data_IF_550182354558
#
_entry.id   IF_550182354558
#
_cell.length_a   1.000
_cell.length_b   1.000
_cell.length_c   1.000
_cell.angle_alpha   90.00
_cell.angle_beta   90.00
_cell.angle_gamma   90.00
#
_symmetry.space_group_name_H-M   'P 1'
#
loop_
_entity.id
_entity.type
_entity.pdbx_description
1 polymer ?
#
# COMPACT_ATOMS: atom_id res chain seq x y z
N UNK A 1 -23.49 -16.90 9.20
CA UNK A 1 -23.00 -15.81 8.26
C UNK A 1 -21.84 -16.75 7.48
N UNK A 2 -21.75 -16.44 5.48
CA UNK A 2 -21.24 -17.32 4.98
C UNK A 2 -19.73 -16.84 4.60
N UNK A 3 -18.55 -17.05 5.03
CA UNK A 3 -17.59 -16.43 4.78
C UNK A 3 -17.52 -16.73 3.17
N UNK A 4 -17.40 -15.79 1.95
CA UNK A 4 -16.95 -15.87 0.54
C UNK A 4 -15.41 -16.45 0.54
N UNK A 5 -14.98 -17.92 1.01
CA UNK A 5 -13.80 -18.42 1.03
C UNK A 5 -12.64 -18.01 -0.02
N UNK A 6 -12.70 -17.46 -1.29
CA UNK A 6 -12.07 -16.67 -1.99
C UNK A 6 -11.00 -15.94 -1.61
N UNK A 7 -12.06 -14.86 -1.70
CA UNK A 7 -11.83 -13.32 -0.19
C UNK A 7 -11.14 -13.35 0.79
N UNK A 8 -11.47 -14.54 1.42
CA UNK A 8 -10.53 -14.81 2.99
C UNK A 8 -9.47 -15.28 2.62
N UNK A 9 -9.52 -15.74 1.70
CA UNK A 9 -7.79 -16.70 1.42
C UNK A 9 -7.13 -16.10 0.24
N UNK A 10 -7.51 -14.78 -0.12
CA UNK A 10 -6.90 -14.01 -0.61
C UNK A 10 -6.31 -12.96 0.46
N UNK A 11 -6.88 -11.98 1.42
CA UNK A 11 -6.62 -11.78 2.26
C UNK A 11 -5.62 -12.30 3.25
N UNK A 12 -6.10 -13.64 3.69
CA UNK A 12 -4.94 -14.26 4.60
C UNK A 12 -3.51 -14.09 3.86
N UNK A 13 -3.42 -14.46 2.28
CA UNK A 13 -2.60 -14.95 1.71
C UNK A 13 -1.90 -13.30 1.69
N UNK A 14 -2.21 -12.52 1.33
CA UNK A 14 -1.90 -11.24 1.60
C UNK A 14 -1.39 -10.97 2.40
N UNK A 15 -2.36 -11.13 4.00
CA UNK A 15 -1.36 -10.66 5.43
C UNK A 15 -0.25 -11.84 5.50
N UNK A 16 -0.01 -13.12 5.29
CA UNK A 16 0.80 -14.11 5.50
C UNK A 16 2.15 -13.60 4.50
N UNK A 17 2.16 -13.04 3.22
CA UNK A 17 2.71 -12.18 2.98
C UNK A 17 2.94 -10.95 3.68
N UNK A 18 2.73 -9.84 3.80
CA UNK A 18 3.05 -8.98 4.72
C UNK A 18 3.52 -9.42 5.84
N UNK A 19 3.34 -10.34 6.58
CA UNK A 19 4.33 -11.18 7.82
C UNK A 19 5.58 -11.39 7.35
N UNK A 20 5.53 -12.22 6.24
CA UNK A 20 6.77 -12.54 5.71
C UNK A 20 7.68 -11.51 5.79
N UNK A 21 7.08 -9.97 5.31
CA UNK A 21 8.16 -8.94 4.89
C UNK A 21 8.85 -8.63 6.72
N UNK A 22 7.82 -8.51 7.27
CA UNK A 22 7.84 -8.36 8.74
C UNK A 22 9.57 -9.44 9.45
N UNK A 23 9.48 -10.78 8.89
CA UNK A 23 10.10 -11.50 9.38
C UNK A 23 11.27 -11.75 8.62
N UNK A 24 11.25 -11.02 7.59
CA UNK A 24 12.50 -11.24 6.79
C UNK A 24 13.47 -10.16 6.99
N UNK A 25 13.20 -9.03 7.71
CA UNK A 25 13.91 -7.85 7.55
C UNK A 25 13.60 -7.38 9.29
N UNK A 26 14.69 -8.75 10.33
CA UNK A 26 13.97 -8.36 11.89
C UNK A 26 14.96 -6.86 11.99
N UNK A 27 14.40 -6.11 12.91
CA UNK A 27 14.65 -4.81 13.48
C UNK A 27 15.91 -5.30 13.97
N UNK A 28 17.55 -5.12 13.51
CA UNK A 28 18.39 -4.82 14.44
C UNK A 28 18.86 -4.07 15.27
N UNK A 29 18.59 -4.49 16.38
CA UNK A 29 19.24 -4.26 18.00
C UNK A 29 20.58 -3.58 17.60
N UNK A 30 21.13 -2.54 17.64
CA UNK A 30 22.64 -2.00 17.73
C UNK A 30 22.95 -2.21 19.36
N UNK A 31 24.00 -2.99 20.17
CA UNK A 31 23.93 -2.66 20.92
C UNK A 31 24.31 -1.43 22.00
N UNK A 32 24.44 -0.53 21.09
CA UNK A 32 24.34 0.84 21.97
C UNK A 32 22.92 1.98 21.26
N UNK A 33 21.73 1.24 22.19
CA UNK A 33 20.48 1.82 22.18
C UNK A 33 20.19 2.54 20.58
N UNK A 34 20.55 2.80 19.54
CA UNK A 34 20.03 3.21 18.56
C UNK A 34 19.32 2.44 17.69
N UNK A 35 18.47 2.23 17.51
CA UNK A 35 17.53 1.96 16.22
C UNK A 35 18.05 2.67 14.94
N UNK A 36 18.38 1.82 13.76
CA UNK A 36 18.42 2.59 12.85
C UNK A 36 17.30 3.10 12.19
N UNK A 37 17.57 4.55 11.74
CA UNK A 37 16.50 5.26 11.23
C UNK A 37 16.18 4.98 9.89
N UNK A 38 16.81 4.00 9.20
CA UNK A 38 16.72 2.98 7.58
C UNK A 38 15.74 2.05 8.21
N UNK A 39 16.46 1.55 8.97
CA UNK A 39 15.44 0.41 9.32
C UNK A 39 13.84 0.69 10.02
N UNK A 40 13.51 1.87 11.08
CA UNK A 40 12.49 2.32 11.38
C UNK A 40 11.26 2.64 9.94
N UNK A 41 12.27 3.53 9.00
CA UNK A 41 11.64 3.68 7.95
C UNK A 41 11.06 2.60 6.80
N UNK A 42 11.44 1.51 6.92
CA UNK A 42 11.08 0.49 6.21
C UNK A 42 9.92 -0.10 6.88
N UNK A 43 10.01 -0.24 8.32
CA UNK A 43 9.17 -0.37 9.38
C UNK A 43 7.82 0.25 9.39
N UNK A 44 7.95 1.41 9.30
CA UNK A 44 6.88 2.15 8.89
C UNK A 44 6.46 2.29 7.69
N UNK A 45 6.97 2.14 6.26
CA UNK A 45 7.00 1.21 5.16
C UNK A 45 5.95 0.40 4.79
N UNK A 46 6.46 -1.16 5.81
CA UNK A 46 5.37 -1.97 5.40
C UNK A 46 4.45 -1.73 6.89
N UNK A 47 4.58 -1.13 8.16
CA UNK A 47 3.37 -1.18 8.46
C UNK A 47 2.02 0.03 7.57
N UNK A 48 2.23 1.03 7.05
CA UNK A 48 1.67 1.85 6.27
C UNK A 48 0.88 1.16 5.03
N UNK A 49 1.97 0.28 4.49
CA UNK A 49 1.31 -0.77 3.48
C UNK A 49 0.02 -1.92 3.42
N UNK A 50 0.86 -2.45 5.00
CA UNK A 50 -0.22 -3.33 5.64
C UNK A 50 -1.94 -2.41 5.99
N UNK A 51 -1.93 -1.46 6.33
CA UNK A 51 -2.97 -0.47 6.62
C UNK A 51 -3.30 -0.10 5.76
N UNK A 52 -3.00 0.49 4.38
CA UNK A 52 -3.53 0.73 3.67
C UNK A 52 -4.30 -0.45 2.58
N UNK A 53 -3.37 -1.66 2.44
CA UNK A 53 -4.23 -2.52 2.25
C UNK A 53 -5.21 -3.22 3.01
N UNK A 54 -5.50 -3.41 4.54
CA UNK A 54 -5.96 -3.40 5.19
C UNK A 54 -7.75 -2.54 4.99
N UNK A 55 -7.25 -1.19 4.64
CA UNK A 55 -8.19 -0.19 4.94
C UNK A 55 -9.20 -0.14 3.54
N UNK A 56 -8.19 -0.62 2.26
CA UNK A 56 -8.88 -0.73 0.84
C UNK A 56 -9.73 -2.22 0.59
N UNK A 57 -9.44 -3.20 1.53
CA UNK A 57 -10.25 -4.28 1.78
C UNK A 57 -11.32 -4.04 2.62
N UNK A 58 -11.27 -3.23 3.15
CA UNK A 58 -12.62 -3.07 3.93
C UNK A 58 -13.90 -1.70 3.25
N UNK A 59 -13.02 -0.77 2.49
CA UNK A 59 -13.69 0.22 1.83
C UNK A 59 -14.51 -0.73 0.05
N UNK A 60 -14.04 -1.92 0.07
CA UNK A 60 -14.52 -2.70 -1.03
C UNK A 60 -15.63 -3.45 -0.61
N UNK A 61 -15.16 -3.95 0.75
CA UNK A 61 -16.23 -5.28 1.37
C UNK A 61 -18.18 -4.46 1.30
N UNK A 62 -19.12 -5.53 1.65
CA UNK A 62 -19.92 -4.65 2.65
C UNK A 62 -20.06 -4.26 3.74
N UNK A 63 -18.79 -3.54 4.13
CA UNK A 63 -18.49 -3.20 5.75
C UNK A 63 -18.94 -1.61 5.77
N UNK A 64 -18.30 -1.37 3.81
CA UNK A 64 -18.83 0.33 3.98
C UNK A 64 -20.07 1.03 4.71
N UNK A 65 -21.00 0.54 4.90
CA UNK A 65 -22.41 0.83 6.28
C UNK A 65 -21.59 1.03 6.92
N UNK A 66 -20.44 0.19 7.90
CA UNK A 66 -20.46 0.07 9.71
C UNK A 66 -19.87 0.97 10.00
N UNK A 67 -18.70 2.41 9.37
CA UNK A 67 -18.40 3.17 9.59
C UNK A 67 -17.66 4.20 8.59
N UNK A 68 -18.20 5.66 8.95
CA UNK A 68 -18.09 6.36 8.04
C UNK A 68 -16.49 6.75 7.93
N UNK A 69 -15.50 6.73 9.17
CA UNK A 69 -14.16 6.62 9.09
C UNK A 69 -13.47 6.16 7.94
N UNK A 70 -13.63 4.83 8.09
CA UNK A 70 -13.23 3.81 7.22
C UNK A 70 -12.41 4.41 6.14
N UNK A 71 -13.18 5.25 4.88
CA UNK A 71 -12.61 6.41 4.15
C UNK A 71 -11.89 7.36 4.22
N UNK A 72 -11.50 7.62 5.44
CA UNK A 72 -10.56 8.78 6.07
C UNK A 72 -9.32 8.09 6.13
N UNK A 73 -9.41 7.49 7.25
CA UNK A 73 -8.17 6.33 7.02
C UNK A 73 -7.40 6.21 6.02
N UNK A 74 -8.22 5.47 4.92
CA UNK A 74 -7.94 5.01 3.82
C UNK A 74 -7.21 5.84 2.93
N UNK A 75 -7.48 7.23 3.32
CA UNK A 75 -7.15 8.16 2.04
C UNK A 75 -5.97 9.09 3.31
N UNK A 76 -5.85 9.08 4.10
CA UNK A 76 -4.92 9.40 5.52
C UNK A 76 -3.45 8.25 5.29
N UNK A 77 -3.89 6.91 5.07
CA UNK A 77 -3.02 6.15 4.73
C UNK A 77 -2.22 5.74 4.02
N UNK A 78 -3.16 6.08 2.84
CA UNK A 78 -2.54 5.88 1.09
C UNK A 78 -1.27 7.58 1.22
N UNK A 79 -1.75 8.81 0.96
CA UNK A 79 -0.68 9.94 1.75
C UNK A 79 0.37 9.69 2.24
N UNK A 80 0.67 8.93 3.90
CA UNK A 80 1.05 8.84 4.55
C UNK A 80 2.04 7.77 3.96
N UNK A 81 1.66 6.83 2.88
CA UNK A 81 2.41 5.66 2.63
C UNK A 81 3.29 6.37 1.20
N UNK A 82 2.54 7.13 0.59
CA UNK A 82 3.19 7.98 -0.30
C UNK A 82 4.44 8.82 0.30
N UNK A 83 4.12 9.56 1.66
CA UNK A 83 5.29 10.64 1.76
C UNK A 83 6.77 9.81 2.50
N UNK A 84 6.00 8.10 3.18
CA UNK A 84 6.95 7.39 3.30
C UNK A 84 8.23 6.86 2.29
N UNK A 85 7.07 6.38 0.99
CA UNK A 85 8.37 5.97 -0.24
C UNK A 85 8.83 6.94 -0.76
N UNK A 86 8.30 8.08 -1.01
CA UNK A 86 9.32 9.30 -1.52
C UNK A 86 10.32 9.59 -0.77
N UNK A 87 10.05 9.69 0.43
CA UNK A 87 11.37 9.58 1.34
C UNK A 87 12.57 8.15 1.13
N UNK A 88 11.87 7.36 1.22
CA UNK A 88 12.52 5.82 0.77
C UNK A 88 13.34 6.04 -0.68
N UNK A 89 12.31 6.65 -1.44
CA UNK A 89 13.36 6.54 -3.27
C UNK A 89 13.91 7.46 -3.35
N UNK A 90 13.92 8.62 -2.82
CA UNK A 90 15.38 9.26 -2.72
C UNK A 90 16.94 8.82 -2.34
N UNK A 91 16.40 8.34 -1.23
CA UNK A 91 18.24 7.21 -1.05
C UNK A 91 18.52 6.43 -1.83
N UNK A 92 18.28 6.70 -3.01
CA UNK A 92 18.25 5.52 -4.30
C UNK A 92 18.68 5.93 -5.35
N UNK A 93 18.31 7.41 -5.67
CA UNK A 93 18.05 8.13 -7.35
C UNK A 93 19.27 8.25 -7.53
N UNK A 94 20.45 8.80 -7.00
CA UNK A 94 22.28 8.47 -7.43
C UNK A 94 22.42 7.49 -8.63
N UNK A 95 21.42 6.22 -8.78
CA UNK A 95 21.91 5.25 -9.61
C UNK A 95 20.56 4.55 -10.42
N UNK A 96 19.76 4.61 -11.48
CA UNK A 96 19.08 3.84 -11.79
C UNK A 96 19.08 2.65 -12.78
N UNK A 97 19.29 1.44 -11.76
CA UNK A 97 19.47 0.19 -12.29
C UNK A 97 18.48 -0.50 -12.60
N UNK A 98 18.02 -1.57 -13.53
CA UNK A 98 16.91 -2.36 -13.59
C UNK A 98 16.13 -2.52 -13.25
N UNK A 99 16.44 -3.35 -12.20
CA UNK A 99 15.86 -3.40 -10.08
C UNK A 99 15.35 -2.23 -9.99
N UNK A 100 15.30 -1.34 -10.22
CA UNK A 100 14.60 0.08 -9.69
C UNK A 100 13.55 0.40 -10.36
N UNK A 101 13.26 -0.09 -11.87
CA UNK A 101 12.33 0.15 -12.39
C UNK A 101 10.24 -0.46 -11.62
N UNK A 102 10.72 -1.23 -11.67
CA UNK A 102 9.27 -1.82 -10.53
C UNK A 102 9.43 -1.06 -9.21
N UNK A 103 10.40 -0.61 -8.41
CA UNK A 103 10.13 0.59 -7.46
C UNK A 103 9.59 2.12 -7.61
N UNK A 104 9.81 2.49 -8.78
CA UNK A 104 9.85 4.12 -9.35
C UNK A 104 8.60 3.23 -10.00
N UNK A 105 8.10 2.48 -10.90
CA UNK A 105 6.27 1.90 -10.91
C UNK A 105 5.33 1.90 -9.19
N UNK A 106 5.92 1.04 -8.91
CA UNK A 106 5.00 1.42 -7.85
C UNK A 106 5.11 2.57 -7.25
N UNK A 107 6.20 3.72 -6.79
CA UNK A 107 5.93 4.85 -6.33
C UNK A 107 5.07 5.50 -7.62
N UNK A 108 5.32 5.35 -8.96
CA UNK A 108 3.88 6.44 -10.02
C UNK A 108 2.40 5.80 -9.73
N UNK A 109 2.44 4.82 -9.03
CA UNK A 109 1.26 4.28 -8.91
C UNK A 109 0.42 5.20 -7.74
N UNK A 110 1.02 4.43 -6.35
CA UNK A 110 0.86 5.07 -5.44
C UNK A 110 0.42 7.03 -4.95
N UNK A 111 1.23 7.29 -5.74
CA UNK A 111 1.10 9.23 -6.14
C UNK A 111 0.06 8.93 -6.79
N UNK A 112 -0.51 8.71 -8.16
CA UNK A 112 -1.37 8.59 -8.77
C UNK A 112 -2.50 8.09 -8.11
N UNK A 113 -2.56 7.12 -7.23
CA UNK A 113 -3.29 6.71 -6.53
C UNK A 113 -4.70 7.91 -5.50
N UNK A 114 -3.14 8.32 -4.82
CA UNK A 114 -3.11 9.05 -3.55
C UNK A 114 -3.81 10.21 -4.27
N UNK A 115 -3.64 10.93 -5.15
CA UNK A 115 -4.06 12.60 -5.82
C UNK A 115 -5.56 11.97 -5.86
N UNK A 116 -5.73 11.07 -6.75
CA UNK A 116 -6.98 10.15 -7.31
C UNK A 116 -8.09 10.16 -5.77
N UNK A 117 -7.46 9.74 -5.06
CA UNK A 117 -8.44 9.42 -3.48
C UNK A 117 -8.74 10.69 -3.29
N UNK A 118 -7.83 11.57 -3.32
CA UNK A 118 -8.25 13.01 -2.86
C UNK A 118 -9.03 13.73 -3.65
N UNK A 119 -9.07 13.98 -4.97
CA UNK A 119 -9.96 14.08 -6.17
C UNK A 119 -11.37 13.65 -5.67
N UNK A 120 -11.52 12.47 -5.62
CA UNK A 120 -12.72 11.66 -5.64
C UNK A 120 -13.51 12.28 -4.13
N UNK A 121 -12.52 12.41 -3.23
CA UNK A 121 -13.33 12.81 -1.76
C UNK A 121 -13.56 14.47 -1.91
N UNK A 122 -12.85 15.37 -2.80
CA UNK A 122 -13.38 16.70 -2.78
C UNK A 122 -14.94 16.84 -3.49
N UNK A 123 -15.27 15.77 -4.34
CA UNK A 123 -16.38 15.91 -5.15
C UNK A 123 -16.97 14.45 -4.86
N UNK A 124 -17.60 14.22 -3.47
CA UNK A 124 -18.29 13.01 -3.13
C UNK A 124 -19.94 12.65 -3.87
N UNK A 125 -20.25 13.99 -4.61
CA UNK A 125 -21.45 13.51 -5.51
C UNK A 125 -21.64 13.44 -6.62
N UNK A 126 -20.25 13.94 -7.63
CA UNK A 126 -20.22 14.23 -9.14
C UNK A 126 -19.95 12.80 -9.80
N UNK A 127 -21.20 12.68 -10.58
CA UNK A 127 -21.52 11.76 -11.42
C UNK A 127 -20.39 11.02 -12.26
N UNK A 128 -19.13 12.30 -12.78
CA UNK A 128 -18.38 11.86 -13.63
C UNK A 128 -17.44 11.51 -13.00
N UNK A 129 -16.93 12.05 -11.20
CA UNK A 129 -16.12 11.22 -10.56
C UNK A 129 -16.63 10.05 -10.00
N UNK A 130 -17.79 9.69 -9.92
CA UNK A 130 -18.18 8.52 -9.57
C UNK A 130 -18.07 7.19 -10.75
N UNK A 131 -18.01 7.60 -11.97
CA UNK A 131 -17.57 7.06 -12.92
C UNK A 131 -16.26 7.07 -12.97
N UNK A 132 -15.14 7.93 -13.03
CA UNK A 132 -13.90 7.66 -12.68
C UNK A 132 -13.40 6.87 -11.95
N UNK A 133 -14.08 6.73 -10.74
CA UNK A 133 -13.65 5.79 -9.62
C UNK A 133 -13.93 4.46 -9.64
N UNK A 134 -14.64 4.32 -10.45
CA UNK A 134 -15.17 2.92 -10.65
C UNK A 134 -14.35 2.00 -11.93
N UNK A 135 -13.95 3.19 -13.14
CA UNK A 135 -12.87 2.57 -14.47
C UNK A 135 -11.97 2.96 -14.43
N UNK A 136 -11.66 3.85 -13.41
CA UNK A 136 -9.68 3.97 -13.53
C UNK A 136 -9.43 3.79 -12.04
N UNK A 137 -10.09 4.84 -11.27
CA UNK A 137 -9.15 4.60 -9.73
C UNK A 137 -9.64 2.89 -9.00
N UNK A 138 -9.95 2.43 -9.18
CA UNK A 138 -10.41 0.82 -8.88
C UNK A 138 -9.60 -0.22 -9.64
N UNK A 139 -9.52 -0.17 -10.83
CA UNK A 139 -8.71 -0.97 -12.01
C UNK A 139 -7.45 -0.53 -11.58
N UNK A 140 -7.10 1.14 -11.44
CA UNK A 140 -5.24 0.80 -11.08
C UNK A 140 -5.09 0.48 -9.78
N UNK A 141 -5.86 0.68 -8.96
CA UNK A 141 -5.72 0.20 -7.28
C UNK A 141 -4.89 -1.18 -7.34
N UNK A 142 -6.09 -2.20 -8.20
CA UNK A 142 -5.80 -3.66 -8.01
C UNK A 142 -4.69 -3.90 -8.87
N UNK A 143 -4.32 -2.71 -9.92
CA UNK A 143 -2.50 -2.94 -10.52
C UNK A 143 -1.85 -2.76 -9.40
N UNK A 144 -1.46 -1.47 -8.89
CA UNK A 144 -0.86 -0.91 -7.67
C UNK A 144 -0.78 -2.21 -7.03
N UNK A 145 -1.71 -2.96 -6.63
CA UNK A 145 -1.46 -3.90 -5.23
C UNK A 145 -0.77 -5.06 -6.09
N UNK A 146 -1.43 -5.38 -7.22
CA UNK A 146 -0.42 -6.22 -7.85
C UNK A 146 0.96 -6.34 -8.41
N UNK A 147 1.76 -5.16 -8.96
CA UNK A 147 2.94 -4.35 -8.89
C UNK A 147 3.71 -4.21 -7.42
N UNK A 148 3.22 -3.68 -6.34
CA UNK A 148 3.63 -3.67 -4.95
C UNK A 148 3.71 -5.14 -4.87
N UNK A 149 2.74 -6.40 -4.74
CA UNK A 149 3.06 -7.50 -4.33
C UNK A 149 4.35 -8.06 -5.34
N UNK A 150 4.20 -8.07 -6.08
CA UNK A 150 5.30 -9.02 -7.23
C UNK A 150 6.80 -7.64 -6.85
N UNK A 151 6.90 -6.55 -6.24
CA UNK A 151 7.91 -5.69 -6.01
C UNK A 151 8.29 -6.59 -4.86
N UNK A 152 7.47 -7.08 -3.75
CA UNK A 152 8.13 -7.21 -2.35
C UNK A 152 8.36 -8.78 -2.52
N UNK A 153 7.98 -9.60 -3.51
CA UNK A 153 8.44 -11.02 -3.62
C UNK A 153 9.48 -11.32 -4.04
N UNK A 154 10.34 -10.02 -5.47
CA UNK A 154 11.41 -10.20 -5.94
C UNK A 154 12.35 -9.60 -4.80
N UNK A 155 12.09 -8.79 -3.89
CA UNK A 155 12.76 -7.82 -2.81
C UNK A 155 13.07 -9.34 -1.75
N UNK A 156 12.00 -10.03 -1.19
CA UNK A 156 11.93 -11.40 -0.44
C UNK A 156 13.20 -12.35 -0.65
N UNK A 157 13.41 -12.22 -2.28
CA UNK A 157 14.25 -13.24 -2.48
C UNK A 157 13.31 -14.67 -3.01
N UNK A 158 12.13 -14.86 -2.86
CA UNK A 158 10.99 -15.63 -3.72
C UNK A 158 11.35 -16.02 -4.35
N UNK A 159 11.84 -15.39 -5.74
CA UNK A 159 11.36 -15.13 -7.03
C UNK A 159 12.69 -14.56 -7.62
#
# INVERSE_FOLDING_TARGET
MRFDGPRVLMLAGVLLLFGGLVLFRPIRFNSGWSIDIKDWLHWAGIAAGGILLATSLLALSRFRRLYFGWMDVHCLSSVVSTGLVLVHSRTKAGVILPIHYHSYLTLGLVIILALSGVFIRLYPGNPHVNMYLRVFHLPVSIGFYITLFYHVVVKLGVI
#
